data_IF_671443312739
#
_entry.id   IF_671443312739
#
_cell.length_a   1.000
_cell.length_b   1.000
_cell.length_c   1.000
_cell.angle_alpha   90.00
_cell.angle_beta   90.00
_cell.angle_gamma   90.00
#
_symmetry.space_group_name_H-M   'P 1'
#
loop_
_entity.id
_entity.type
_entity.pdbx_description
1 polymer ?
#
# COMPACT_ATOMS: atom_id res chain seq x y z
N UNK A 1 -1.48 9.45 10.17
CA UNK A 1 -1.10 9.02 11.34
C UNK A 1 -0.19 7.93 10.53
N UNK A 2 1.22 8.53 9.76
CA UNK A 2 1.75 7.92 9.12
C UNK A 2 2.32 6.55 9.52
N UNK A 3 2.89 6.47 10.68
CA UNK A 3 3.26 5.20 11.22
C UNK A 3 2.49 4.08 11.39
N UNK A 4 1.10 4.35 11.62
CA UNK A 4 -0.01 3.37 11.33
C UNK A 4 -0.20 2.61 10.58
N UNK A 5 0.27 2.71 9.31
CA UNK A 5 0.30 2.39 7.54
C UNK A 5 1.92 1.73 7.56
N UNK A 6 3.14 1.46 8.45
CA UNK A 6 4.36 1.25 8.08
C UNK A 6 5.05 0.30 9.45
N UNK A 7 4.56 0.69 10.25
CA UNK A 7 5.32 -0.16 11.37
C UNK A 7 4.57 -1.36 12.03
N UNK A 8 2.82 -1.25 12.18
CA UNK A 8 2.40 -2.63 12.71
C UNK A 8 2.34 -3.87 11.31
N UNK A 9 2.46 -5.03 12.47
CA UNK A 9 2.73 -6.11 11.44
C UNK A 9 1.29 -6.57 10.85
N UNK A 10 0.34 -6.00 10.90
CA UNK A 10 -0.89 -6.03 10.19
C UNK A 10 -1.25 -4.83 10.20
N UNK A 11 -1.71 -4.32 8.61
CA UNK A 11 -2.36 -3.49 8.41
C UNK A 11 -3.74 -3.55 7.57
N UNK A 12 -4.75 -3.70 8.02
CA UNK A 12 -6.22 -3.76 7.13
C UNK A 12 -7.06 -2.62 6.56
N UNK A 13 -6.94 -2.08 5.55
CA UNK A 13 -7.69 -0.95 4.93
C UNK A 13 -8.64 -1.19 4.48
N UNK A 14 -9.90 -0.20 4.52
CA UNK A 14 -10.68 0.11 4.29
C UNK A 14 -11.23 0.34 3.03
N UNK A 15 -11.59 0.24 2.08
CA UNK A 15 -11.70 0.70 0.72
C UNK A 15 -13.57 0.91 0.23
N UNK A 16 -14.18 2.19 -0.11
CA UNK A 16 -15.14 2.02 -0.40
C UNK A 16 -15.08 1.82 -1.81
N UNK A 17 -15.82 1.16 -2.22
CA UNK A 17 -16.10 0.83 -3.50
C UNK A 17 -16.12 1.91 -4.95
N UNK A 18 -16.83 3.36 -4.04
CA UNK A 18 -16.41 3.99 -5.05
C UNK A 18 -15.14 4.98 -5.27
N UNK A 19 -14.40 4.40 -4.59
CA UNK A 19 -12.95 4.83 -4.66
C UNK A 19 -11.97 4.04 -5.13
N UNK A 20 -12.39 2.79 -5.85
CA UNK A 20 -11.69 2.32 -6.46
C UNK A 20 -11.46 2.36 -8.44
N UNK A 21 -10.27 3.01 -8.67
CA UNK A 21 -10.11 3.43 -10.04
C UNK A 21 -9.41 2.52 -10.72
N UNK A 22 -10.11 2.79 -12.11
CA UNK A 22 -9.24 1.91 -13.25
C UNK A 22 -7.88 1.90 -13.26
N UNK A 23 -7.82 3.43 -13.47
CA UNK A 23 -6.39 3.46 -13.53
C UNK A 23 -5.83 4.24 -12.98
N UNK A 24 -4.32 4.40 -12.61
CA UNK A 24 -3.16 5.29 -12.00
C UNK A 24 -3.31 6.36 -12.29
N UNK A 25 -3.82 7.09 -13.26
CA UNK A 25 -4.27 8.23 -13.89
C UNK A 25 -5.08 8.86 -13.23
N UNK A 26 -6.19 8.04 -13.14
CA UNK A 26 -7.59 8.29 -12.53
C UNK A 26 -7.41 8.62 -11.10
N UNK A 27 -6.44 7.38 -10.26
CA UNK A 27 -6.73 7.71 -9.04
C UNK A 27 -5.63 8.77 -8.69
N UNK A 28 -4.72 9.08 -9.45
CA UNK A 28 -3.91 10.35 -9.15
C UNK A 28 -4.49 11.83 -9.61
N UNK A 29 -5.44 11.70 -9.91
CA UNK A 29 -6.28 13.13 -10.88
C UNK A 29 -7.56 13.12 -9.49
N UNK A 30 -7.92 11.77 -8.96
CA UNK A 30 -9.10 11.79 -7.77
C UNK A 30 -8.14 12.30 -6.58
N UNK A 31 -6.57 12.15 -6.36
CA UNK A 31 -5.95 12.47 -5.16
C UNK A 31 -6.04 13.55 -4.14
N UNK A 32 -6.33 13.55 -2.64
CA UNK A 32 -6.09 14.59 -1.93
C UNK A 32 -5.09 15.36 -2.27
N UNK A 33 -4.68 16.70 -2.06
CA UNK A 33 -3.41 17.06 -1.87
C UNK A 33 -2.91 17.64 -0.71
N UNK A 34 -2.57 16.05 -0.44
CA UNK A 34 -1.57 15.72 0.93
C UNK A 34 -0.09 15.60 0.96
N UNK A 35 0.80 16.40 1.28
CA UNK A 35 2.07 15.83 1.15
C UNK A 35 2.75 15.19 1.79
N UNK A 36 1.81 13.81 2.46
CA UNK A 36 1.92 12.59 3.31
C UNK A 36 1.18 11.52 3.24
N UNK A 37 0.88 11.38 1.52
CA UNK A 37 0.79 9.89 1.41
C UNK A 37 1.83 8.72 1.06
N UNK A 38 1.26 8.12 1.69
CA UNK A 38 1.53 6.41 1.40
C UNK A 38 0.93 5.58 0.48
N UNK A 39 2.06 5.49 -0.70
CA UNK A 39 1.43 4.19 -1.99
C UNK A 39 1.92 3.02 -1.26
N UNK A 40 0.65 2.31 -1.43
CA UNK A 40 1.08 0.47 -1.32
C UNK A 40 0.75 -0.16 -2.12
N UNK A 41 1.65 -0.68 -3.53
CA UNK A 41 1.50 -1.38 -4.63
C UNK A 41 1.55 -3.42 -3.63
N UNK A 42 1.94 -3.46 -5.36
CA UNK A 42 1.14 -5.16 -4.87
C UNK A 42 2.53 -5.53 -4.12
N UNK A 43 2.90 -7.19 -4.13
CA UNK A 43 3.84 -7.28 -3.49
C UNK A 43 4.98 -7.24 -4.60
N UNK A 44 6.31 -6.66 -3.91
CA UNK A 44 7.38 -6.86 -4.58
C UNK A 44 7.97 -7.84 -4.78
N UNK A 45 8.40 -7.78 -6.56
CA UNK A 45 8.97 -8.84 -6.78
C UNK A 45 10.61 -8.51 -6.91
N UNK A 46 11.04 -7.47 -6.66
CA UNK A 46 12.49 -7.17 -6.23
C UNK A 46 13.28 -8.25 -5.52
N UNK A 47 13.89 -9.52 -5.61
CA UNK A 47 14.91 -10.29 -5.01
C UNK A 47 16.10 -8.93 -4.50
N UNK A 48 16.57 -9.02 -3.21
CA UNK A 48 17.55 -8.55 -2.57
C UNK A 48 19.09 -8.65 -3.59
N UNK A 49 20.28 -8.37 -3.59
CA UNK A 49 21.22 -7.99 -4.21
C UNK A 49 21.68 -9.80 -4.76
N UNK A 50 21.20 -10.32 -3.74
CA UNK A 50 21.90 -11.96 -3.61
C UNK A 50 20.78 -13.03 -4.57
N UNK A 51 19.48 -11.81 -4.96
CA UNK A 51 18.68 -13.00 -5.95
C UNK A 51 17.57 -13.47 -5.13
N UNK A 52 17.31 -12.93 -3.23
CA UNK A 52 16.83 -14.01 -2.54
C UNK A 52 15.40 -12.70 -2.09
N UNK A 53 13.96 -13.42 -2.03
CA UNK A 53 13.11 -12.68 -1.74
C UNK A 53 13.04 -12.75 -0.93
N UNK A 54 13.07 -11.39 -0.07
CA UNK A 54 12.79 -11.09 1.60
C UNK A 54 11.87 -10.24 1.69
N UNK A 55 10.24 -11.06 2.19
CA UNK A 55 8.91 -10.12 2.20
C UNK A 55 9.08 -9.53 3.86
N UNK A 56 8.74 -8.79 3.84
CA UNK A 56 7.56 -8.30 5.04
C UNK A 56 8.98 -7.07 6.02
N UNK A 57 10.16 -6.63 5.32
CA UNK A 57 11.17 -5.97 5.97
C UNK A 57 10.69 -4.68 5.69
N UNK A 58 10.47 -4.23 4.54
CA UNK A 58 9.98 -2.89 4.05
C UNK A 58 8.06 -2.35 4.16
N UNK A 59 7.62 -2.67 5.23
CA UNK A 59 6.33 -2.32 5.66
C UNK A 59 5.57 -3.18 6.40
N UNK A 60 4.13 -3.41 6.45
CA UNK A 60 3.63 -4.71 7.17
C UNK A 60 4.30 -5.89 6.94
N UNK A 61 3.96 -7.05 7.93
CA UNK A 61 4.15 -8.33 7.70
C UNK A 61 3.12 -9.14 7.07
N UNK A 62 1.80 -8.18 7.27
CA UNK A 62 0.99 -8.84 6.51
C UNK A 62 -0.31 -7.95 6.08
N UNK A 63 -0.95 -7.79 5.23
CA UNK A 63 -1.88 -6.22 4.26
C UNK A 63 -3.00 -7.45 3.97
N UNK A 64 -4.42 -6.57 4.47
CA UNK A 64 -5.67 -6.70 3.78
C UNK A 64 -5.98 -5.67 3.92
N UNK A 65 -6.89 -5.51 2.76
CA UNK A 65 -8.15 -4.48 1.97
C UNK A 65 -9.18 -5.02 2.15
N UNK A 66 -10.31 -4.43 3.26
CA UNK A 66 -11.45 -4.86 3.26
C UNK A 66 -12.63 -3.70 1.83
N UNK A 67 -13.11 -4.01 1.15
CA UNK A 67 -13.87 -3.08 0.54
C UNK A 67 -15.78 -3.09 1.13
N UNK A 68 -15.91 -2.25 1.52
CA UNK A 68 -17.03 -1.69 2.24
C UNK A 68 -18.14 -0.87 1.41
#
# INVERSE_FOLDING_TARGET
DRLAALAPWYHIALLDRADIHRTIGDALAAMPKDPNIIWVTGPSKTADVEGILIQGVHGPGAQACLIV
#
